data_IF_707970711416
#
_entry.id   IF_707970711416
#
_cell.length_a   1.000
_cell.length_b   1.000
_cell.length_c   1.000
_cell.angle_alpha   90.00
_cell.angle_beta   90.00
_cell.angle_gamma   90.00
#
_symmetry.space_group_name_H-M   'P 1'
#
loop_
_entity.id
_entity.type
_entity.pdbx_description
1 polymer ?
#
# COMPACT_ATOMS: atom_id res chain seq x y z
N UNK A 1 10.55 5.29 -14.13
CA UNK A 1 9.80 6.04 -12.70
C UNK A 1 9.77 4.27 -11.97
N UNK A 2 10.64 4.37 -10.33
CA UNK A 2 10.55 3.57 -9.60
C UNK A 2 9.33 3.27 -9.03
N UNK A 3 8.58 1.78 -9.13
CA UNK A 3 7.69 1.53 -7.69
C UNK A 3 7.42 1.99 -6.68
N UNK A 4 6.74 2.19 -6.12
CA UNK A 4 6.43 2.69 -4.79
C UNK A 4 7.06 1.72 -4.08
N UNK A 5 7.87 1.52 -2.79
CA UNK A 5 8.53 0.21 -2.01
C UNK A 5 7.51 -0.39 -0.75
N UNK A 6 7.59 -2.07 -0.98
CA UNK A 6 6.97 -2.28 0.29
C UNK A 6 6.51 -2.09 1.21
N UNK A 7 5.66 -1.91 1.99
CA UNK A 7 5.39 -1.71 3.24
C UNK A 7 5.91 -2.48 4.68
N UNK A 8 6.45 -2.33 5.70
CA UNK A 8 6.53 -3.24 6.78
C UNK A 8 5.28 -3.06 7.53
N UNK A 9 5.47 -4.05 8.32
CA UNK A 9 4.13 -4.04 9.08
C UNK A 9 3.80 -2.83 9.85
N UNK A 10 4.18 -1.92 10.56
CA UNK A 10 3.54 -0.43 10.96
C UNK A 10 3.43 0.26 10.12
N UNK A 11 4.29 0.49 8.77
CA UNK A 11 4.05 1.30 7.91
C UNK A 11 2.58 0.86 6.92
N UNK A 12 2.27 -0.42 7.62
CA UNK A 12 1.05 -0.81 6.55
C UNK A 12 0.13 0.01 7.42
N UNK A 13 0.44 -0.27 8.65
CA UNK A 13 -0.98 0.19 9.78
C UNK A 13 -0.72 1.44 9.45
N UNK A 14 0.02 1.94 9.20
CA UNK A 14 -0.36 3.52 9.37
C UNK A 14 -0.82 4.10 7.99
N UNK A 15 -0.64 3.64 6.90
CA UNK A 15 -1.00 3.66 5.87
C UNK A 15 -2.59 2.88 5.42
N UNK A 16 -3.29 2.19 5.87
CA UNK A 16 -4.41 2.21 5.86
C UNK A 16 -5.29 3.28 6.80
N UNK A 17 -4.59 3.31 7.98
CA UNK A 17 -5.44 4.27 8.85
C UNK A 17 -5.48 5.74 7.82
N UNK A 18 -4.38 6.31 7.07
CA UNK A 18 -4.41 7.25 6.17
C UNK A 18 -5.37 7.42 5.25
N UNK A 19 -5.37 6.58 5.02
CA UNK A 19 -6.03 5.65 3.39
C UNK A 19 -7.42 5.54 3.84
N UNK A 20 -7.65 5.30 5.11
CA UNK A 20 -9.28 5.85 5.35
C UNK A 20 -10.12 6.71 6.41
N UNK A 21 -8.85 7.40 6.54
CA UNK A 21 -9.41 8.86 6.89
C UNK A 21 -9.06 9.84 6.05
N UNK A 22 -8.17 10.06 5.35
CA UNK A 22 -7.76 11.41 4.59
C UNK A 22 -6.70 11.71 5.34
N UNK A 23 -6.67 13.27 5.28
CA UNK A 23 -5.91 14.04 6.10
C UNK A 23 -5.40 13.47 7.39
N UNK A 24 -4.90 13.38 8.13
CA UNK A 24 -4.90 13.00 9.62
C UNK A 24 -2.99 13.68 10.11
N UNK A 25 -3.35 13.97 11.68
CA UNK A 25 -2.19 13.99 12.42
C UNK A 25 -1.70 12.60 13.08
N UNK A 26 -0.14 13.18 13.34
CA UNK A 26 0.60 11.77 13.87
C UNK A 26 -0.28 11.56 15.12
N UNK A 27 -1.37 12.31 16.25
CA UNK A 27 -2.18 11.80 16.93
C UNK A 27 -3.01 11.50 16.69
N UNK A 28 -3.79 11.50 15.68
CA UNK A 28 -4.81 10.74 14.99
C UNK A 28 -4.62 9.51 14.86
N UNK A 29 -3.37 9.03 13.89
CA UNK A 29 -2.16 8.10 13.52
C UNK A 29 -2.61 6.92 14.84
N UNK A 30 -1.98 7.51 15.73
CA UNK A 30 -1.32 6.89 17.16
C UNK A 30 -2.99 6.28 17.76
N UNK A 31 -3.81 7.24 18.10
CA UNK A 31 -4.21 6.85 18.97
C UNK A 31 -5.73 5.91 18.07
N UNK A 32 -5.56 6.06 17.17
CA UNK A 32 -6.18 4.99 16.05
C UNK A 32 -5.89 3.58 16.40
N UNK A 33 -4.61 3.21 15.93
CA UNK A 33 -3.37 2.18 16.44
C UNK A 33 -3.85 1.76 17.83
N UNK A 34 -3.43 2.40 18.74
CA UNK A 34 -3.54 2.15 19.87
C UNK A 34 -4.68 1.48 20.70
N UNK A 35 -6.00 1.85 19.83
CA UNK A 35 -7.86 1.64 20.18
C UNK A 35 -7.37 -0.09 19.60
N UNK A 36 -6.51 -0.36 19.15
CA UNK A 36 -6.71 -1.75 18.66
C UNK A 36 -5.85 -2.70 18.64
N UNK A 37 -4.79 -2.21 19.87
CA UNK A 37 -3.97 -2.84 20.06
C UNK A 37 -3.41 -2.82 21.77
N UNK A 38 -2.93 -4.26 22.92
CA UNK A 38 -3.02 -4.00 23.76
C UNK A 38 -1.60 -3.77 24.53
N UNK A 39 -0.72 -3.88 22.98
CA UNK A 39 0.68 -3.23 23.18
C UNK A 39 0.76 -1.76 22.73
N UNK A 40 0.51 -0.75 23.53
CA UNK A 40 0.69 0.85 23.29
C UNK A 40 1.75 1.10 22.09
N UNK A 41 1.75 1.81 21.34
CA UNK A 41 3.22 1.91 20.73
C UNK A 41 3.11 3.44 20.69
N UNK A 42 4.60 4.56 20.96
CA UNK A 42 5.11 5.55 21.51
C UNK A 42 4.90 6.58 20.21
N UNK A 43 4.40 7.83 20.23
CA UNK A 43 4.60 8.98 19.42
C UNK A 43 5.11 9.11 18.84
N UNK A 44 6.89 9.21 19.55
CA UNK A 44 8.11 9.20 18.66
C UNK A 44 8.06 8.26 17.53
N UNK A 45 7.66 7.20 17.81
CA UNK A 45 7.67 6.15 16.91
C UNK A 45 6.86 6.22 15.78
N UNK A 46 5.39 6.30 15.93
CA UNK A 46 4.69 6.37 14.76
C UNK A 46 5.04 7.85 14.37
N UNK A 47 5.53 8.96 14.77
CA UNK A 47 6.06 9.74 14.50
C UNK A 47 7.42 10.07 12.92
N UNK A 48 8.31 9.41 13.41
CA UNK A 48 9.28 8.54 12.66
C UNK A 48 9.20 8.16 11.58
N UNK A 49 7.85 6.60 12.10
CA UNK A 49 7.68 6.23 10.90
C UNK A 49 6.80 6.69 9.80
N UNK A 50 5.98 8.12 10.09
CA UNK A 50 5.04 8.92 9.27
C UNK A 50 6.01 10.10 8.32
N UNK A 51 7.17 10.10 9.00
CA UNK A 51 8.58 10.87 8.43
C UNK A 51 8.56 10.38 7.48
N UNK A 52 9.03 9.13 7.46
CA UNK A 52 10.09 7.90 6.86
C UNK A 52 8.69 8.00 5.51
N UNK A 53 8.00 7.41 5.78
CA UNK A 53 6.73 7.16 4.91
C UNK A 53 6.54 8.56 3.83
N UNK A 54 6.86 9.91 4.51
CA UNK A 54 6.86 10.74 4.05
C UNK A 54 8.06 11.15 2.75
N UNK A 55 8.98 10.61 3.21
CA UNK A 55 10.81 10.26 2.38
C UNK A 55 10.46 9.52 1.42
N UNK A 56 9.72 8.65 1.52
CA UNK A 56 9.57 7.77 0.48
C UNK A 56 8.86 8.17 -0.72
N UNK A 57 7.61 9.53 -0.08
CA UNK A 57 6.68 9.32 -1.56
C UNK A 57 5.17 8.56 -1.50
N UNK A 58 5.25 8.10 -0.16
CA UNK A 58 4.34 7.40 0.30
C UNK A 58 3.16 8.43 1.14
N UNK A 59 3.22 9.38 1.57
CA UNK A 59 2.45 10.21 2.45
C UNK A 59 3.56 11.58 1.78
N UNK A 60 2.50 12.73 2.05
CA UNK A 60 2.60 14.02 1.83
C UNK A 60 2.60 15.10 3.14
N UNK A 61 3.43 15.06 3.79
CA UNK A 61 3.05 16.70 4.65
C UNK A 61 2.83 17.55 4.37
N UNK A 62 1.78 18.14 4.87
CA UNK A 62 1.11 19.45 4.61
C UNK A 62 0.91 20.13 5.88
N UNK A 63 0.95 21.63 6.25
CA UNK A 63 0.87 22.39 6.82
C UNK A 63 -0.68 23.01 7.57
N UNK A 64 -1.30 22.85 8.62
CA UNK A 64 -2.41 22.86 8.80
C UNK A 64 -2.29 23.94 9.84
N UNK A 65 -2.21 25.38 9.85
CA UNK A 65 -2.42 25.95 10.94
C UNK A 65 -0.92 25.92 11.48
N UNK A 66 -0.51 25.64 12.90
CA UNK A 66 0.62 25.19 13.51
C UNK A 66 0.51 23.82 13.72
N UNK A 67 0.05 23.08 13.16
CA UNK A 67 -0.12 21.44 13.56
C UNK A 67 0.55 21.04 11.83
N UNK A 68 1.28 20.27 11.54
CA UNK A 68 1.57 19.32 10.75
C UNK A 68 0.24 17.93 10.02
N UNK A 69 -0.14 17.92 9.10
CA UNK A 69 -1.19 17.12 8.62
C UNK A 69 -0.77 16.37 7.52
N UNK A 70 -1.05 14.88 7.46
CA UNK A 70 -0.24 13.74 6.40
C UNK A 70 -1.76 13.35 5.87
N UNK A 71 -1.05 13.52 4.38
CA UNK A 71 -2.04 13.07 3.21
C UNK A 71 -1.26 12.01 2.65
N UNK A 72 -2.18 11.09 1.62
CA UNK A 72 -1.64 9.87 0.72
C UNK A 72 -1.33 10.19 -0.33
N UNK A 73 0.21 10.27 -0.41
CA UNK A 73 0.58 10.81 -2.13
C UNK A 73 0.02 9.81 -3.22
N UNK A 74 -0.24 8.51 -2.81
CA UNK A 74 -0.88 7.61 -4.01
C UNK A 74 -2.66 7.03 -2.45
N UNK A 75 -3.29 6.49 -3.75
CA UNK A 75 -4.68 6.11 -3.33
C UNK A 75 -4.35 4.89 -3.04
N UNK A 76 -5.08 3.76 -2.27
CA UNK A 76 -4.59 2.53 -2.05
C UNK A 76 -4.66 1.73 -3.35
N UNK A 77 -5.68 1.83 -3.86
CA UNK A 77 -6.32 1.06 -5.80
C UNK A 77 -4.07 1.73 -6.03
N UNK A 78 -4.07 2.87 -6.04
CA UNK A 78 -2.37 2.87 -7.11
C UNK A 78 -1.92 2.36 -6.68
N UNK A 79 -1.10 2.46 -4.99
CA UNK A 79 -0.52 1.72 -4.77
C UNK A 79 -0.24 0.21 -4.89
N UNK A 80 -1.97 -0.68 -4.54
CA UNK A 80 -2.18 -1.88 -5.01
C UNK A 80 -1.27 -2.58 -6.16
N UNK A 81 -1.99 -1.43 -7.21
CA UNK A 81 -1.47 -1.68 -8.85
C UNK A 81 0.12 -1.96 -9.14
N UNK A 82 0.32 -1.03 -8.57
CA UNK A 82 1.83 -0.58 -8.88
C UNK A 82 2.33 -1.55 -8.25
N UNK A 83 2.54 -1.48 -7.13
CA UNK A 83 3.53 -3.32 -6.20
C UNK A 83 3.03 -4.35 -6.92
N UNK A 84 1.35 -4.60 -7.70
CA UNK A 84 1.47 -5.76 -8.04
C UNK A 84 2.02 -6.15 -8.79
N UNK A 85 2.35 -5.14 -9.99
CA UNK A 85 2.84 -4.73 -11.65
C UNK A 85 4.52 -4.80 -11.06
N UNK A 86 5.22 -4.37 -10.25
CA UNK A 86 6.09 -4.77 -10.13
C UNK A 86 6.79 -5.74 -9.45
N UNK A 87 5.96 -6.58 -8.35
CA UNK A 87 6.08 -8.15 -8.24
C UNK A 87 6.02 -9.04 -9.16
N UNK A 88 4.84 -8.84 -10.18
CA UNK A 88 4.45 -10.19 -11.06
C UNK A 88 5.48 -9.63 -12.40
N UNK A 89 6.28 -8.09 -12.48
CA UNK A 89 7.56 -8.16 -13.38
C UNK A 89 8.76 -8.97 -12.74
N UNK A 90 9.00 -9.14 -11.27
CA UNK A 90 10.15 -9.59 -10.93
C UNK A 90 10.25 -11.20 -11.25
N UNK A 91 9.07 -11.14 -10.95
CA UNK A 91 8.91 -12.91 -11.07
C UNK A 91 8.74 -13.06 -12.39
N UNK A 92 8.51 -12.22 -13.26
CA UNK A 92 8.58 -13.02 -14.61
C UNK A 92 10.21 -12.91 -15.23
N UNK A 93 10.65 -11.95 -14.21
CA UNK A 93 12.11 -11.54 -15.07
C UNK A 93 13.19 -12.57 -14.28
N UNK A 94 12.86 -12.85 -12.78
CA UNK A 94 14.00 -14.30 -12.50
C UNK A 94 13.50 -15.34 -12.54
N UNK A 95 12.27 -15.62 -12.98
CA UNK A 95 11.42 -17.12 -13.26
C UNK A 95 11.13 -17.30 -14.76
N UNK A 96 11.41 -16.29 -15.27
CA UNK A 96 10.58 -16.61 -17.17
C UNK A 96 9.24 -17.34 -17.32
N UNK A 97 9.37 -18.11 -18.22
CA UNK A 97 8.21 -18.93 -18.18
C UNK A 97 7.28 -19.86 -17.07
N UNK A 98 8.49 -20.34 -16.22
CA UNK A 98 8.01 -21.26 -14.77
C UNK A 98 7.00 -19.77 -14.33
N UNK A 99 7.31 -18.83 -13.91
CA UNK A 99 6.50 -17.64 -13.57
C UNK A 99 4.66 -17.90 -14.33
N UNK A 100 5.23 -17.58 -15.30
CA UNK A 100 3.87 -17.57 -16.44
C UNK A 100 3.19 -18.56 -16.49
N UNK A 101 3.55 -19.76 -16.37
CA UNK A 101 2.94 -21.50 -16.40
C UNK A 101 2.45 -21.31 -15.56
N UNK A 102 2.67 -20.75 -14.05
CA UNK A 102 1.97 -20.79 -12.59
C UNK A 102 0.73 -19.87 -12.13
N UNK A 103 1.33 -18.45 -13.01
CA UNK A 103 -0.20 -17.67 -13.37
C UNK A 103 -1.36 -17.98 -14.29
N UNK A 104 -0.47 -18.76 -15.37
CA UNK A 104 -1.57 -19.76 -16.10
C UNK A 104 -2.51 -20.72 -15.03
N UNK A 105 -1.72 -21.67 -14.97
CA UNK A 105 -2.38 -22.46 -13.90
C UNK A 105 -3.93 -21.88 -12.49
N UNK A 106 -3.17 -20.80 -12.07
CA UNK A 106 -4.03 -20.06 -11.30
C UNK A 106 -5.50 -19.72 -12.22
N UNK A 107 -4.96 -18.75 -12.97
CA UNK A 107 -6.09 -18.48 -13.97
C UNK A 107 -7.23 -19.45 -14.77
N UNK A 108 -6.68 -20.85 -14.71
CA UNK A 108 -7.12 -21.78 -15.29
C UNK A 108 -8.16 -22.32 -14.12
N UNK A 109 -7.90 -22.40 -12.62
CA UNK A 109 -8.64 -22.81 -11.61
C UNK A 109 -9.58 -22.10 -11.49
N UNK A 110 -9.80 -21.01 -11.98
CA UNK A 110 -10.94 -20.07 -11.56
C UNK A 110 -12.16 -19.69 -12.53
N UNK A 111 -13.56 -19.88 -12.04
CA UNK A 111 -14.55 -20.11 -12.22
C UNK A 111 -14.96 -19.36 -13.82
N UNK A 112 -15.13 -19.29 -14.87
CA UNK A 112 -15.19 -18.92 -16.21
C UNK A 112 -15.46 -17.30 -16.04
N UNK A 113 -16.82 -16.91 -15.14
CA UNK A 113 -17.02 -15.56 -14.74
C UNK A 113 -15.95 -14.72 -14.05
N UNK A 114 -15.12 -15.17 -13.34
CA UNK A 114 -14.27 -14.94 -12.21
C UNK A 114 -13.11 -14.46 -13.54
N UNK A 115 -12.63 -15.44 -14.64
CA UNK A 115 -11.66 -15.34 -15.10
C UNK A 115 -11.88 -14.46 -16.26
N UNK A 116 -13.07 -14.24 -16.48
CA UNK A 116 -13.38 -12.93 -17.49
C UNK A 116 -13.18 -11.90 -16.50
N UNK A 117 -13.20 -11.29 -15.59
CA UNK A 117 -13.58 -10.60 -15.13
C UNK A 117 -11.75 -10.03 -14.94
N UNK A 118 -11.31 -11.07 -14.73
CA UNK A 118 -9.74 -10.65 -14.75
C UNK A 118 -9.27 -10.13 -16.15
N UNK A 119 -9.26 -10.94 -16.98
CA UNK A 119 -9.14 -10.50 -18.00
C UNK A 119 -9.41 -9.11 -18.88
N UNK A 120 -10.48 -8.80 -18.56
CA UNK A 120 -11.07 -6.84 -18.50
C UNK A 120 -9.69 -5.92 -17.72
N UNK A 121 -10.06 -6.57 -16.35
CA UNK A 121 -8.86 -5.82 -15.84
C UNK A 121 -7.70 -5.47 -16.38
N UNK A 122 -6.69 -6.64 -16.82
CA UNK A 122 -5.74 -7.28 -17.53
C UNK A 122 -5.54 -6.01 -19.34
N UNK A 123 -7.16 -6.11 -19.81
CA UNK A 123 -6.94 -5.17 -20.79
C UNK A 123 -6.92 -4.03 -20.90
N UNK A 124 -7.35 -3.46 -19.49
CA UNK A 124 -7.36 -1.91 -19.39
C UNK A 124 -8.59 -1.54 -19.97
N UNK A 125 -9.80 -2.12 -20.29
CA UNK A 125 -11.01 -1.77 -20.90
C UNK A 125 -11.69 -1.85 -19.81
#
# INVERSE_FOLDING_TARGET
MSAPPPLHELESEIMDEVWRRGACTVRDVLDALNARTDVARAYTTVMTVMQRLDGKGLLRRERDGRRDVYVAALSADDYAQARAEAEVGALVDEYGDVALAHFSRHMSALDPKRREQIRRLAGGD
#
